data_IF_142409894663
#
_entry.id   IF_142409894663
#
_cell.length_a   1.000
_cell.length_b   1.000
_cell.length_c   1.000
_cell.angle_alpha   90.00
_cell.angle_beta   90.00
_cell.angle_gamma   90.00
#
_symmetry.space_group_name_H-M   'P 1'
#
loop_
_entity.id
_entity.type
_entity.pdbx_description
1 polymer ?
#
# COMPACT_ATOMS: atom_id res chain seq x y z
N UNK A 1 52.47 19.78 -6.23
CA UNK A 1 51.69 19.17 -5.21
C UNK A 1 50.45 18.85 -5.99
N UNK A 2 49.99 17.55 -6.07
CA UNK A 2 49.34 16.63 -7.01
C UNK A 2 48.16 16.82 -6.12
N UNK A 3 46.72 17.65 -7.02
CA UNK A 3 45.20 17.23 -6.21
C UNK A 3 45.25 16.15 -6.39
N UNK A 4 44.67 14.73 -5.47
CA UNK A 4 44.20 13.22 -5.67
C UNK A 4 42.82 14.06 -5.76
N UNK A 5 42.49 13.71 -6.78
CA UNK A 5 40.67 13.20 -7.21
C UNK A 5 40.20 12.60 -6.30
N UNK A 6 39.65 12.26 -5.51
CA UNK A 6 38.57 11.58 -4.48
C UNK A 6 37.72 10.82 -5.36
N UNK A 7 37.44 9.90 -5.88
CA UNK A 7 36.40 8.86 -6.27
C UNK A 7 35.36 8.69 -5.49
N UNK A 8 34.11 9.76 -6.03
CA UNK A 8 32.86 9.82 -4.69
C UNK A 8 31.88 8.62 -5.58
N UNK A 9 31.82 7.58 -4.43
CA UNK A 9 31.24 6.87 -5.04
C UNK A 9 29.44 7.07 -4.64
N UNK A 10 29.15 7.35 -5.50
CA UNK A 10 27.76 8.18 -5.28
C UNK A 10 26.80 6.86 -4.75
N UNK A 11 26.58 7.30 -3.92
CA UNK A 11 25.34 6.00 -3.34
C UNK A 11 24.13 5.93 -4.04
N UNK A 12 23.82 4.59 -4.44
CA UNK A 12 22.60 4.22 -5.76
C UNK A 12 21.03 4.59 -4.61
N UNK A 13 20.63 5.38 -4.92
CA UNK A 13 19.25 5.26 -4.12
C UNK A 13 18.46 4.45 -4.28
N UNK A 14 17.89 4.29 -3.78
CA UNK A 14 16.49 3.18 -3.47
C UNK A 14 15.58 3.38 -4.50
N UNK A 15 15.33 2.63 -5.18
CA UNK A 15 14.36 2.42 -6.36
C UNK A 15 13.00 2.69 -6.16
N UNK A 16 12.78 2.49 -4.60
CA UNK A 16 11.43 2.07 -4.50
C UNK A 16 10.88 3.17 -2.72
N UNK A 17 10.31 3.77 -2.62
CA UNK A 17 10.07 4.80 -1.48
C UNK A 17 9.24 3.49 -0.49
N UNK A 18 10.03 3.48 0.83
CA UNK A 18 10.28 2.71 1.84
C UNK A 18 10.49 3.40 3.27
N UNK A 19 9.86 2.76 4.09
CA UNK A 19 10.03 3.04 5.46
C UNK A 19 11.22 2.05 6.40
N UNK A 20 11.89 2.15 7.38
CA UNK A 20 12.26 1.06 7.72
C UNK A 20 12.15 1.20 9.24
N UNK A 21 11.16 -0.04 10.13
CA UNK A 21 10.71 0.50 11.57
C UNK A 21 11.36 -1.31 12.38
N UNK A 22 12.03 -0.81 13.35
CA UNK A 22 12.73 -2.31 13.84
C UNK A 22 13.40 -3.34 12.76
N UNK A 23 14.32 -2.02 12.45
CA UNK A 23 15.11 -3.05 11.45
C UNK A 23 14.38 -3.51 10.21
N UNK A 24 13.13 -3.69 10.09
CA UNK A 24 12.14 -4.23 8.53
C UNK A 24 12.01 -2.92 7.87
N UNK A 25 12.07 -3.24 6.60
CA UNK A 25 11.66 -2.53 5.66
C UNK A 25 9.93 -2.87 4.89
N UNK A 26 9.48 -1.53 5.35
CA UNK A 26 7.81 -1.68 4.50
C UNK A 26 7.86 -0.83 3.39
N UNK A 27 7.27 -1.48 2.38
CA UNK A 27 7.47 -0.55 1.04
C UNK A 27 6.26 -0.07 0.73
N UNK A 28 6.27 1.33 -0.01
CA UNK A 28 4.81 1.97 0.03
C UNK A 28 4.31 1.51 -1.55
N UNK A 29 3.02 1.20 -1.40
CA UNK A 29 2.26 0.82 -3.11
C UNK A 29 1.05 1.76 -2.47
N UNK A 30 0.06 1.62 -3.93
CA UNK A 30 -1.21 2.17 -4.63
C UNK A 30 -1.79 0.47 -4.62
N UNK A 31 -2.70 0.59 -4.02
CA UNK A 31 -3.66 -0.89 -4.23
C UNK A 31 -5.17 -0.04 -4.39
N UNK A 32 -5.14 -0.63 -5.67
CA UNK A 32 -6.59 -0.50 -6.27
C UNK A 32 -7.50 -1.91 -5.94
N UNK A 33 -8.67 -1.59 -5.48
CA UNK A 33 -9.60 -2.70 -4.74
C UNK A 33 -10.89 -2.35 -5.09
N UNK A 34 -11.96 -3.70 -5.08
CA UNK A 34 -13.29 -3.40 -4.91
C UNK A 34 -13.64 -3.74 -3.36
N UNK A 35 -14.79 -2.87 -2.97
CA UNK A 35 -15.38 -2.29 -1.50
C UNK A 35 -16.42 -2.70 -1.52
N UNK A 36 -17.06 -3.96 -0.92
CA UNK A 36 -18.21 -4.77 -0.56
C UNK A 36 -19.44 -3.29 -0.28
N UNK A 37 -20.47 -3.14 -0.65
CA UNK A 37 -21.42 -2.22 -0.91
C UNK A 37 -22.65 -2.88 -0.10
N UNK A 38 -23.11 -2.50 0.62
CA UNK A 38 -24.68 -3.19 0.87
C UNK A 38 -25.41 -1.67 0.78
N UNK A 39 -27.03 -2.42 0.32
CA UNK A 39 -27.92 -1.18 -0.01
C UNK A 39 -28.69 -1.50 0.91
N UNK A 40 -30.16 -0.46 1.75
CA UNK A 40 -31.24 -1.02 2.26
C UNK A 40 -32.52 -0.41 1.41
N UNK A 41 -32.26 0.24 0.12
CA UNK A 41 -33.53 0.86 -0.65
C UNK A 41 -33.91 -0.08 -1.39
N UNK A 42 -35.16 0.40 -1.93
CA UNK A 42 -35.67 -0.60 -3.02
C UNK A 42 -35.51 -0.60 -4.34
N UNK A 43 -35.06 -1.62 -4.65
CA UNK A 43 -34.19 -1.67 -5.98
C UNK A 43 -34.86 -2.68 -6.80
N UNK A 44 -35.18 -2.52 -8.52
CA UNK A 44 -35.79 -2.79 -9.56
C UNK A 44 -34.53 -4.00 -9.83
N UNK A 45 -35.12 -4.92 -11.04
CA UNK A 45 -34.13 -5.47 -11.08
C UNK A 45 -32.99 -5.23 -12.05
N UNK A 46 -32.88 -4.47 -13.00
CA UNK A 46 -32.52 -3.46 -13.87
C UNK A 46 -31.47 -2.80 -13.00
N UNK A 47 -31.77 -2.43 -12.24
CA UNK A 47 -30.96 -1.78 -11.18
C UNK A 47 -30.04 -2.40 -10.48
N UNK A 48 -30.59 -3.78 -9.73
CA UNK A 48 -29.56 -4.91 -9.30
C UNK A 48 -28.76 -5.40 -10.26
N UNK A 49 -28.95 -5.52 -11.07
CA UNK A 49 -28.03 -5.86 -12.74
C UNK A 49 -27.04 -5.04 -12.99
N UNK A 50 -26.92 -4.10 -12.92
CA UNK A 50 -25.72 -2.94 -12.85
C UNK A 50 -25.18 -2.46 -11.36
N UNK A 51 -25.43 -3.03 -10.39
CA UNK A 51 -24.67 -2.92 -9.03
C UNK A 51 -23.67 -3.59 -9.13
N UNK A 52 -22.49 -2.98 -8.76
CA UNK A 52 -20.68 -3.33 -8.61
C UNK A 52 -20.39 -2.42 -7.47
N UNK A 53 -19.29 -3.49 -6.93
CA UNK A 53 -18.81 -3.00 -5.77
C UNK A 53 -18.07 -1.85 -6.03
N UNK A 54 -17.80 -0.95 -4.65
CA UNK A 54 -17.03 0.43 -5.32
C UNK A 54 -15.85 0.15 -5.26
N UNK A 55 -14.61 1.07 -6.37
CA UNK A 55 -13.90 1.09 -7.22
C UNK A 55 -12.84 1.98 -6.22
N UNK A 56 -12.22 1.24 -5.11
CA UNK A 56 -11.56 2.17 -3.79
C UNK A 56 -9.64 2.25 -4.43
N UNK A 57 -9.24 3.30 -3.98
CA UNK A 57 -7.36 3.44 -3.93
C UNK A 57 -7.21 3.58 -2.84
N UNK A 58 -6.29 2.87 -2.15
CA UNK A 58 -5.32 2.82 -0.83
C UNK A 58 -4.06 3.09 -0.98
N UNK A 59 -3.53 4.38 -0.52
CA UNK A 59 -1.74 4.32 -1.02
C UNK A 59 -1.36 4.06 0.73
N UNK A 60 -0.44 3.43 1.12
CA UNK A 60 -0.05 2.70 2.31
C UNK A 60 1.20 2.11 2.46
N UNK A 61 1.68 1.79 3.60
CA UNK A 61 2.79 0.65 3.72
C UNK A 61 2.58 -0.83 3.89
N UNK A 62 2.70 -1.98 3.19
CA UNK A 62 2.29 -2.95 3.83
C UNK A 62 2.88 -3.74 4.74
N UNK A 63 2.50 -4.08 5.38
CA UNK A 63 2.85 -4.69 6.89
C UNK A 63 3.10 -6.12 6.69
N UNK A 64 1.97 -6.81 6.23
CA UNK A 64 1.80 -8.42 5.60
C UNK A 64 0.73 -8.38 4.51
N UNK A 65 1.74 -9.77 3.56
CA UNK A 65 0.43 -10.32 2.43
C UNK A 65 0.56 -11.80 2.34
N UNK A 66 -0.43 -12.51 2.29
CA UNK A 66 -0.26 -13.68 1.91
C UNK A 66 -1.47 -13.76 0.45
N UNK A 67 -1.85 -15.01 0.46
CA UNK A 67 -3.13 -15.33 -0.58
C UNK A 67 -3.99 -15.26 -0.15
N UNK A 68 -4.42 -15.10 1.14
CA UNK A 68 -5.92 -14.60 2.09
C UNK A 68 -5.86 -13.34 1.97
N UNK A 69 -5.05 -12.21 2.43
CA UNK A 69 -4.98 -10.75 2.83
C UNK A 69 -4.10 -10.32 2.55
N UNK A 70 -4.05 -8.68 2.63
CA UNK A 70 -2.92 -7.86 2.11
C UNK A 70 -3.27 -6.70 3.64
N UNK A 71 -2.70 -6.70 4.34
CA UNK A 71 -2.23 -5.78 5.31
C UNK A 71 -1.65 -4.50 5.21
N UNK A 72 -2.01 -3.13 5.30
CA UNK A 72 -1.28 -1.91 5.03
C UNK A 72 -1.86 -1.14 6.65
N UNK A 73 -0.55 -0.10 6.25
CA UNK A 73 -0.83 1.11 7.01
C UNK A 73 -0.30 2.18 6.81
N UNK A 74 -0.94 3.54 7.32
CA UNK A 74 -0.92 4.92 6.53
C UNK A 74 0.46 5.36 7.70
N UNK A 75 0.26 5.11 9.22
CA UNK A 75 0.89 6.26 9.65
C UNK A 75 1.90 4.95 10.86
N UNK A 76 2.48 5.47 11.44
CA UNK A 76 3.54 5.05 12.65
C UNK A 76 4.14 5.64 13.64
N UNK A 77 4.67 5.33 14.39
CA UNK A 77 5.20 5.82 15.84
C UNK A 77 6.86 5.19 15.76
N UNK A 78 8.02 6.22 15.15
CA UNK A 78 9.26 5.86 15.06
C UNK A 78 9.81 4.99 16.19
N UNK A 79 9.61 5.92 17.44
CA UNK A 79 10.13 5.48 18.82
C UNK A 79 9.33 4.21 19.13
N UNK A 80 8.07 4.01 19.06
CA UNK A 80 7.17 3.55 20.11
C UNK A 80 6.67 2.09 18.93
N UNK A 81 7.24 1.93 17.59
CA UNK A 81 6.82 0.70 16.35
C UNK A 81 4.73 0.27 16.56
N UNK A 82 4.35 1.31 16.58
CA UNK A 82 3.44 1.29 16.57
C UNK A 82 2.42 1.70 15.37
N UNK A 83 1.68 1.03 14.64
CA UNK A 83 0.90 1.29 13.37
C UNK A 83 -0.53 2.21 13.42
N UNK A 84 -0.73 2.82 12.84
CA UNK A 84 -2.17 3.15 12.52
C UNK A 84 -2.69 3.28 11.10
N UNK A 85 -3.91 3.80 10.68
CA UNK A 85 -4.52 3.77 9.33
C UNK A 85 -4.84 2.38 8.53
N UNK A 86 -4.62 1.23 9.71
CA UNK A 86 -4.79 -0.09 9.31
C UNK A 86 -5.49 -0.69 8.27
N UNK A 87 -5.01 -1.08 7.59
CA UNK A 87 -6.33 -1.44 6.56
C UNK A 87 -6.19 -3.56 6.06
N UNK A 88 -7.10 -4.38 6.26
CA UNK A 88 -7.11 -5.84 5.85
C UNK A 88 -8.13 -6.33 5.06
N UNK A 89 -7.17 -5.95 3.41
CA UNK A 89 -8.19 -6.48 2.48
C UNK A 89 -7.83 -7.98 2.24
N UNK A 90 -9.31 -8.35 2.25
CA UNK A 90 -8.86 -9.95 1.08
C UNK A 90 -8.75 -9.80 -0.12
N UNK A 91 -8.06 -10.75 -0.14
CA UNK A 91 -6.93 -10.84 -1.48
C UNK A 91 -7.99 -10.80 -2.53
N UNK A 92 -8.99 -11.22 -3.15
CA UNK A 92 -10.17 -11.54 -3.61
C UNK A 92 -10.49 -9.74 -4.29
N UNK A 93 -10.51 -8.85 -2.96
CA UNK A 93 -10.95 -7.48 -3.36
C UNK A 93 -9.81 -6.77 -4.09
N UNK A 94 -8.97 -7.05 -4.16
CA UNK A 94 -7.32 -6.51 -4.59
C UNK A 94 -7.36 -6.74 -6.12
N UNK A 95 -7.03 -5.61 -6.64
CA UNK A 95 -6.82 -5.98 -8.43
C UNK A 95 -5.80 -5.96 -8.70
N UNK A 96 -5.25 -4.76 -8.24
CA UNK A 96 -3.54 -4.69 -8.32
C UNK A 96 -2.88 -4.10 -6.93
N UNK A 97 -1.71 -4.57 -7.22
CA UNK A 97 -0.87 -3.51 -6.36
C UNK A 97 0.46 -3.38 -6.64
N UNK A 98 0.58 -1.58 -6.64
CA UNK A 98 1.95 -1.08 -7.74
C UNK A 98 2.89 -0.24 -6.09
N UNK A 99 3.83 -0.70 -6.13
CA UNK A 99 5.04 -0.35 -5.66
C UNK A 99 5.15 1.06 -6.08
N UNK A 100 5.80 1.97 -5.21
CA UNK A 100 5.51 3.35 -5.53
C UNK A 100 7.28 3.49 -5.69
N UNK A 101 7.79 4.76 -6.97
CA UNK A 101 9.00 4.72 -7.23
C UNK A 101 9.61 5.79 -6.51
N UNK A 102 11.02 6.17 -5.93
CA UNK A 102 11.37 7.17 -5.29
C UNK A 102 11.78 8.68 -6.65
#
# INVERSE_FOLDING_TARGET
MPIMKKNIKVRKKHKYKHVILDKKKYYFYIIKWHDIIGDSGHHDKKSLHNMEPAKMVTQGYIFYKDKQQVISFASYDEDQTTFSDINVFPRGCVKTMRKVEL
#
